data_IF_188651988125
#
_entry.id   IF_188651988125
#
_cell.length_a   1.000
_cell.length_b   1.000
_cell.length_c   1.000
_cell.angle_alpha   90.00
_cell.angle_beta   90.00
_cell.angle_gamma   90.00
#
_symmetry.space_group_name_H-M   'P 1'
#
loop_
_entity.id
_entity.type
_entity.pdbx_description
1 polymer ?
#
# COMPACT_ATOMS: atom_id res chain seq x y z
N UNK A 1 -11.27 6.01 21.92
CA UNK A 1 -10.82 5.22 21.20
C UNK A 1 -9.49 5.06 20.61
N UNK A 2 -8.55 4.01 20.97
CA UNK A 2 -7.55 4.07 20.67
C UNK A 2 -7.35 2.95 18.39
N UNK A 3 -6.39 3.94 18.29
CA UNK A 3 -5.88 3.34 16.65
C UNK A 3 -5.99 1.90 16.97
N UNK A 4 -7.05 0.97 16.42
CA UNK A 4 -6.77 -0.26 16.54
C UNK A 4 -5.76 -0.78 14.89
N UNK A 5 -4.71 -1.69 15.56
CA UNK A 5 -3.93 -1.99 14.21
C UNK A 5 -4.50 -3.26 13.58
N UNK A 6 -4.15 -3.27 12.20
CA UNK A 6 -4.68 -3.65 11.22
C UNK A 6 -4.88 -4.90 11.30
N UNK A 7 -5.76 -5.68 12.06
CA UNK A 7 -5.58 -7.52 11.85
C UNK A 7 -4.71 -8.17 10.94
N UNK A 8 -4.84 -7.65 9.44
CA UNK A 8 -3.97 -8.49 8.93
C UNK A 8 -3.05 -8.77 9.47
N UNK A 9 -2.09 -7.23 10.22
CA UNK A 9 -0.69 -7.74 10.47
C UNK A 9 -0.40 -8.82 11.77
N UNK A 10 -1.80 -9.04 12.56
CA UNK A 10 -1.46 -9.49 13.76
C UNK A 10 -1.34 -11.34 13.15
N UNK A 11 -2.76 -11.37 12.43
CA UNK A 11 -2.84 -12.71 11.99
C UNK A 11 -1.16 -13.39 10.97
N UNK A 12 -0.45 -12.78 10.59
CA UNK A 12 0.64 -13.23 10.30
C UNK A 12 1.92 -12.55 11.14
N UNK A 13 2.14 -11.97 11.48
CA UNK A 13 3.50 -12.04 12.42
C UNK A 13 2.74 -12.16 13.73
N UNK A 14 1.96 -12.59 14.48
CA UNK A 14 1.92 -13.65 15.41
C UNK A 14 2.46 -15.14 16.01
N UNK A 15 1.88 -15.84 14.82
CA UNK A 15 2.39 -17.05 14.10
C UNK A 15 4.02 -17.43 14.31
N UNK A 16 4.44 -16.08 13.73
CA UNK A 16 5.93 -15.79 13.31
C UNK A 16 6.82 -15.81 14.76
N UNK A 17 5.91 -15.07 15.37
CA UNK A 17 6.67 -14.33 16.92
C UNK A 17 6.16 -15.57 17.60
N UNK A 18 5.14 -15.72 17.70
CA UNK A 18 4.86 -16.65 19.18
C UNK A 18 4.35 -18.18 19.35
N UNK A 19 4.33 -18.45 17.69
CA UNK A 19 3.92 -19.96 17.13
C UNK A 19 2.74 -20.24 17.31
N UNK A 20 1.31 -19.12 17.54
CA UNK A 20 -0.04 -18.85 17.64
C UNK A 20 -0.58 -17.88 16.85
N UNK A 21 -2.12 -18.22 16.53
CA UNK A 21 -2.64 -17.31 15.97
C UNK A 21 -3.10 -16.41 17.57
N UNK A 22 -3.51 -15.24 16.66
CA UNK A 22 -3.88 -14.55 18.14
C UNK A 22 -5.17 -14.93 18.56
N UNK A 23 -5.65 -14.97 19.62
CA UNK A 23 -6.72 -15.57 20.42
C UNK A 23 -8.36 -15.28 20.37
N UNK A 24 -8.46 -13.78 19.89
CA UNK A 24 -9.57 -13.61 19.17
C UNK A 24 -10.02 -13.86 17.58
N UNK A 25 -8.47 -14.21 16.95
CA UNK A 25 -8.76 -14.97 15.36
C UNK A 25 -9.19 -16.27 15.65
N UNK A 26 -8.91 -17.26 17.25
CA UNK A 26 -9.23 -18.32 16.90
C UNK A 26 -10.52 -18.77 17.84
N UNK A 27 -11.22 -17.59 18.99
CA UNK A 27 -12.27 -17.41 19.33
C UNK A 27 -13.28 -16.98 18.03
N UNK A 28 -13.22 -16.14 17.18
CA UNK A 28 -13.86 -16.32 16.37
C UNK A 28 -14.31 -16.94 14.95
N UNK A 29 -13.38 -17.03 14.57
CA UNK A 29 -12.64 -17.91 13.12
C UNK A 29 -12.90 -20.08 13.39
N UNK A 30 -12.69 -20.18 14.66
CA UNK A 30 -13.14 -21.70 15.03
C UNK A 30 -12.58 -22.65 14.16
N UNK A 31 -13.55 -23.20 13.35
CA UNK A 31 -12.98 -24.23 12.91
C UNK A 31 -12.31 -24.24 11.67
N UNK A 32 -13.10 -23.40 10.69
CA UNK A 32 -12.42 -22.34 9.94
C UNK A 32 -10.95 -22.49 9.76
N UNK A 33 -10.38 -21.90 10.89
CA UNK A 33 -8.72 -21.76 11.40
C UNK A 33 -8.24 -22.68 11.38
N UNK A 34 -7.19 -23.30 10.76
CA UNK A 34 -6.11 -24.37 10.35
C UNK A 34 -5.33 -24.17 11.87
N UNK A 35 -4.99 -25.32 12.32
CA UNK A 35 -4.33 -25.67 13.58
C UNK A 35 -2.89 -26.09 12.98
N UNK A 36 -1.84 -25.27 13.33
CA UNK A 36 -0.31 -25.92 13.45
C UNK A 36 0.09 -26.87 13.94
N UNK A 37 0.60 -27.85 14.09
CA UNK A 37 1.10 -29.40 14.89
C UNK A 37 2.21 -28.68 15.81
N UNK A 38 2.86 -29.47 16.25
CA UNK A 38 4.29 -28.86 16.97
C UNK A 38 5.22 -28.80 16.21
N UNK A 39 5.25 -29.64 15.05
CA UNK A 39 6.31 -29.62 14.30
C UNK A 39 6.41 -28.48 13.18
N UNK A 40 5.34 -28.07 12.99
CA UNK A 40 4.60 -26.93 11.87
C UNK A 40 5.01 -25.55 13.01
N UNK A 41 4.53 -25.47 14.45
CA UNK A 41 5.03 -24.08 15.20
C UNK A 41 6.13 -24.14 15.47
N UNK A 42 7.21 -25.15 15.48
CA UNK A 42 8.29 -25.06 15.65
C UNK A 42 9.40 -24.76 14.26
N UNK A 43 9.05 -24.93 13.27
CA UNK A 43 8.98 -24.52 11.73
C UNK A 43 9.13 -22.77 11.45
N UNK A 44 7.45 -22.37 11.91
CA UNK A 44 7.09 -21.04 11.58
C UNK A 44 7.76 -20.05 12.84
N UNK A 45 8.05 -20.39 13.99
CA UNK A 45 8.00 -19.21 15.54
C UNK A 45 9.93 -18.95 14.78
N UNK A 46 9.65 -18.02 14.99
CA UNK A 46 11.24 -17.25 14.98
C UNK A 46 11.73 -17.47 13.17
N UNK A 47 10.89 -17.77 12.03
CA UNK A 47 11.29 -17.83 10.62
C UNK A 47 11.32 -16.78 9.44
N UNK A 48 11.64 -15.60 10.53
CA UNK A 48 12.04 -14.14 9.99
C UNK A 48 12.93 -13.95 10.78
N UNK A 49 13.95 -12.74 9.63
CA UNK A 49 15.20 -12.44 10.05
C UNK A 49 14.73 -10.96 10.27
N UNK A 50 13.53 -10.48 9.35
CA UNK A 50 12.94 -9.25 9.50
C UNK A 50 11.79 -9.19 8.91
N UNK A 51 10.81 -7.95 9.32
CA UNK A 51 9.20 -7.84 9.36
C UNK A 51 9.86 -6.77 8.24
N UNK A 52 9.07 -7.12 7.00
CA UNK A 52 8.37 -5.80 5.77
C UNK A 52 7.18 -5.30 5.85
N UNK A 53 6.66 -4.06 6.29
CA UNK A 53 5.52 -3.37 6.32
C UNK A 53 5.24 -2.87 5.03
N UNK A 54 4.46 -2.99 4.64
CA UNK A 54 3.37 -2.10 3.18
C UNK A 54 2.87 -1.27 4.15
N UNK A 55 3.10 0.06 4.10
CA UNK A 55 1.94 1.09 5.30
C UNK A 55 1.68 1.86 3.85
N UNK A 56 0.07 2.11 3.95
CA UNK A 56 -0.23 3.55 3.29
C UNK A 56 -1.14 4.44 3.53
N UNK A 57 -1.70 4.07 4.46
CA UNK A 57 -2.75 4.70 4.98
C UNK A 57 -3.76 4.54 6.33
N UNK A 58 -4.25 4.82 6.94
CA UNK A 58 -4.39 4.04 8.31
C UNK A 58 -6.30 4.64 8.38
N UNK A 59 -7.42 3.84 9.16
CA UNK A 59 -8.88 4.22 9.20
C UNK A 59 -9.14 4.22 10.86
N UNK A 60 -10.52 4.82 10.77
CA UNK A 60 -11.09 4.28 12.13
C UNK A 60 -11.99 3.09 11.75
N UNK A 61 -11.94 2.50 13.12
CA UNK A 61 -12.66 1.33 12.89
C UNK A 61 -13.92 1.64 13.91
N UNK A 62 -15.49 1.30 13.54
CA UNK A 62 -16.86 0.93 14.44
C UNK A 62 -16.46 -0.14 14.43
N UNK A 63 -17.55 -0.62 15.70
CA UNK A 63 -18.11 -1.71 16.35
C UNK A 63 -19.43 -1.51 15.54
N UNK A 64 -19.81 -2.52 14.58
CA UNK A 64 -20.80 -2.55 14.09
C UNK A 64 -22.15 -3.01 14.89
N UNK A 65 -21.85 -3.48 15.93
CA UNK A 65 -22.80 -3.93 16.77
C UNK A 65 -23.84 -5.29 16.29
N UNK A 66 -23.05 -6.07 15.33
CA UNK A 66 -23.75 -7.19 14.52
C UNK A 66 -23.17 -8.10 14.35
N UNK A 67 -23.10 -8.74 15.84
CA UNK A 67 -22.59 -10.60 15.72
C UNK A 67 -23.25 -11.44 14.88
N UNK A 68 -23.06 -11.27 13.33
CA UNK A 68 -23.53 -12.32 12.20
C UNK A 68 -23.08 -13.70 13.16
N UNK A 69 -23.66 -14.58 13.09
CA UNK A 69 -23.76 -16.35 14.07
C UNK A 69 -23.26 -17.09 12.78
N UNK A 70 -22.81 -16.78 11.53
CA UNK A 70 -22.37 -16.99 10.33
C UNK A 70 -21.44 -16.66 9.27
N UNK A 71 -20.46 -15.54 9.89
CA UNK A 71 -19.80 -15.54 9.18
C UNK A 71 -19.44 -15.85 7.84
N UNK A 72 -19.32 -15.23 6.45
CA UNK A 72 -19.86 -15.76 5.53
C UNK A 72 -18.32 -15.50 4.50
N UNK A 73 -17.76 -14.84 4.77
CA UNK A 73 -15.86 -14.24 4.71
C UNK A 73 -15.45 -14.00 5.69
N UNK A 74 -13.76 -14.09 5.18
CA UNK A 74 -13.08 -13.40 6.36
C UNK A 74 -12.87 -12.07 6.93
N UNK A 75 -13.82 -10.91 6.09
CA UNK A 75 -13.95 -9.67 6.72
C UNK A 75 -15.10 -9.64 7.52
N UNK A 76 -16.11 -10.77 6.96
CA UNK A 76 -17.43 -11.16 8.18
C UNK A 76 -16.94 -11.64 9.74
N UNK A 77 -15.36 -11.81 9.46
CA UNK A 77 -15.31 -12.70 11.09
C UNK A 77 -14.74 -11.12 11.64
N UNK A 78 -14.24 -10.08 11.09
CA UNK A 78 -13.46 -8.91 12.24
C UNK A 78 -14.93 -8.10 12.82
N UNK A 79 -16.05 -8.44 12.58
CA UNK A 79 -16.85 -7.86 13.48
C UNK A 79 -16.93 -6.42 13.28
N UNK A 80 -16.52 -5.24 12.75
CA UNK A 80 -16.09 -4.34 12.60
C UNK A 80 -16.25 -4.26 11.27
N UNK A 81 -16.59 -2.47 11.12
CA UNK A 81 -16.31 -1.77 10.20
C UNK A 81 -15.49 -0.42 10.09
N UNK A 82 -14.64 -0.58 8.70
CA UNK A 82 -14.00 0.66 8.77
C UNK A 82 -14.57 1.78 8.19
N UNK A 83 -14.14 3.08 8.87
CA UNK A 83 -14.42 4.62 8.72
C UNK A 83 -13.69 5.15 7.87
N UNK A 84 -13.62 6.21 7.59
CA UNK A 84 -12.45 7.18 6.73
C UNK A 84 -13.05 8.39 7.39
N UNK A 85 -14.28 9.09 8.26
CA UNK A 85 -14.38 9.94 9.21
C UNK A 85 -14.52 9.55 10.07
N UNK A 86 -14.32 10.73 11.04
CA UNK A 86 -15.21 10.85 12.80
C UNK A 86 -16.53 12.18 12.56
N UNK A 87 -17.43 11.59 13.20
CA UNK A 87 -18.60 12.66 12.91
C UNK A 87 -18.33 13.90 12.26
N UNK A 88 -18.35 12.94 10.83
CA UNK A 88 -18.42 14.08 9.49
C UNK A 88 -16.96 14.63 8.99
N UNK A 89 -16.07 14.43 9.88
CA UNK A 89 -14.70 14.94 10.26
C UNK A 89 -13.55 13.82 8.69
N UNK A 90 -13.01 13.80 7.72
CA UNK A 90 -12.49 12.91 7.64
C UNK A 90 -10.89 12.51 8.13
N UNK A 91 -10.27 11.29 7.99
CA UNK A 91 -9.68 10.94 8.63
C UNK A 91 -7.92 11.93 8.38
N UNK A 92 -8.07 12.13 6.95
CA UNK A 92 -7.38 13.02 6.39
C UNK A 92 -7.86 13.59 5.18
N UNK A 93 -6.98 13.83 3.79
CA UNK A 93 -7.45 14.00 2.93
C UNK A 93 -7.09 13.04 2.12
N UNK A 94 -8.18 12.59 1.18
CA UNK A 94 -8.31 11.46 0.67
C UNK A 94 -7.67 11.60 -0.86
N UNK A 95 -6.57 10.47 -1.55
CA UNK A 95 -6.07 10.72 -2.88
C UNK A 95 -7.13 9.89 -3.57
N UNK A 96 -6.67 9.64 -4.45
CA UNK A 96 -7.02 9.37 -5.73
C UNK A 96 -7.46 7.80 -5.82
N UNK A 97 -7.29 7.16 -5.17
CA UNK A 97 -7.71 5.52 -4.76
C UNK A 97 -8.64 5.66 -3.70
N UNK A 98 -10.09 5.34 -3.78
CA UNK A 98 -11.28 5.59 -2.40
C UNK A 98 -10.83 5.02 -1.24
N UNK A 99 -9.51 3.74 -1.36
CA UNK A 99 -9.20 3.23 -0.41
C UNK A 99 -7.84 4.19 0.71
N UNK A 100 -7.65 5.22 -0.43
CA UNK A 100 -6.23 5.77 0.24
C UNK A 100 -6.16 7.25 0.74
N UNK A 101 -6.06 7.25 2.44
CA UNK A 101 -6.04 8.58 2.69
C UNK A 101 -4.69 8.74 3.34
N UNK A 102 -4.28 10.14 3.18
CA UNK A 102 -2.79 10.73 3.55
C UNK A 102 -2.86 10.88 5.20
N UNK A 103 -2.54 10.16 5.97
CA UNK A 103 -2.58 9.76 7.06
C UNK A 103 -0.98 9.43 7.71
N UNK A 104 -0.44 10.22 7.70
CA UNK A 104 1.02 10.65 7.88
C UNK A 104 1.50 9.99 9.51
N UNK A 105 0.87 10.13 10.74
CA UNK A 105 0.70 9.44 11.60
C UNK A 105 0.36 8.07 12.01
N UNK A 106 -0.38 7.20 11.22
CA UNK A 106 -0.48 5.85 10.89
C UNK A 106 0.90 5.10 10.62
N UNK A 107 1.51 5.91 9.91
CA UNK A 107 3.39 5.00 10.16
C UNK A 107 3.82 5.11 11.63
N UNK A 108 3.95 6.13 11.96
CA UNK A 108 4.34 5.62 13.32
C UNK A 108 3.54 5.09 14.03
N UNK A 109 2.29 5.21 14.03
CA UNK A 109 1.63 3.90 15.36
C UNK A 109 1.93 2.88 14.70
N UNK A 110 1.84 2.28 13.45
CA UNK A 110 2.03 0.85 12.83
C UNK A 110 3.33 0.72 13.40
N UNK A 111 4.41 0.73 12.80
CA UNK A 111 5.74 0.83 13.37
C UNK A 111 6.13 0.63 14.77
N UNK A 112 5.80 1.85 15.71
CA UNK A 112 5.65 1.76 17.24
C UNK A 112 4.62 0.42 17.28
N UNK A 113 3.84 -0.30 16.80
CA UNK A 113 3.02 -1.25 17.29
C UNK A 113 3.56 -2.36 17.15
N UNK A 114 4.15 -2.72 16.04
CA UNK A 114 4.53 -3.99 15.70
C UNK A 114 6.13 -4.12 16.55
N UNK A 115 6.90 -3.02 17.09
CA UNK A 115 7.88 -2.96 17.70
C UNK A 115 7.64 -3.73 19.53
N UNK A 116 6.14 -2.33 19.80
CA UNK A 116 5.87 -2.97 21.12
C UNK A 116 5.40 -4.65 21.60
N UNK A 117 4.75 -4.69 20.40
CA UNK A 117 3.90 -6.19 20.65
C UNK A 117 4.80 -7.06 20.42
N UNK A 118 5.87 -7.11 19.31
CA UNK A 118 6.71 -8.13 18.56
C UNK A 118 7.96 -8.28 19.04
N UNK A 119 8.68 -7.66 20.17
CA UNK A 119 9.22 -7.65 20.80
C UNK A 119 10.61 -6.80 19.73
N UNK A 120 10.17 -5.68 19.15
CA UNK A 120 11.12 -4.78 18.27
C UNK A 120 11.48 -5.44 17.15
N UNK A 121 10.98 -6.10 16.20
CA UNK A 121 12.18 -6.79 15.33
C UNK A 121 12.66 -5.40 14.42
N UNK A 122 13.21 -6.45 13.55
CA UNK A 122 14.30 -5.61 12.49
C UNK A 122 12.97 -5.05 11.71
N UNK A 123 12.47 -3.89 11.08
CA UNK A 123 11.91 -3.88 10.30
C UNK A 123 12.34 -3.04 8.90
N UNK A 124 11.46 -3.42 7.88
CA UNK A 124 12.22 -2.87 6.75
C UNK A 124 10.43 -2.09 6.28
N UNK A 125 10.79 -0.87 6.18
CA UNK A 125 9.21 -0.31 5.43
C UNK A 125 9.61 -0.89 3.69
N UNK A 126 8.67 -1.86 3.35
CA UNK A 126 9.12 -2.19 2.43
C UNK A 126 8.08 -1.63 0.62
N UNK A 127 6.60 -0.90 1.56
CA UNK A 127 6.41 -0.23 0.12
C UNK A 127 5.46 0.95 1.19
N UNK A 128 5.57 2.39 0.19
CA UNK A 128 4.53 3.58 0.70
C UNK A 128 4.29 4.52 -0.14
N UNK A 129 3.37 4.47 -0.93
CA UNK A 129 3.03 5.74 -1.78
C UNK A 129 1.77 6.51 -1.45
N UNK A 130 1.72 7.67 -2.50
CA UNK A 130 0.40 8.64 -2.64
C UNK A 130 -0.05 8.57 -3.92
N UNK A 131 -1.50 8.75 -4.18
CA UNK A 131 -1.98 8.44 -5.44
C UNK A 131 -2.63 9.93 -5.82
N UNK A 132 -2.31 10.29 -6.61
CA UNK A 132 -2.80 12.07 -6.81
C UNK A 132 -3.72 12.30 -7.56
N UNK A 133 -4.58 13.25 -6.95
CA UNK A 133 -5.51 14.51 -7.53
C UNK A 133 -7.11 13.73 -7.84
N UNK A 134 -8.02 14.05 -7.07
CA UNK A 134 -9.22 14.11 -7.64
C UNK A 134 -9.14 15.05 -8.23
N UNK A 135 -9.25 15.13 -9.72
CA UNK A 135 -9.51 16.55 -10.97
C UNK A 135 -10.96 15.91 -11.58
N UNK A 136 -11.77 16.55 -10.97
CA UNK A 136 -13.68 16.09 -12.19
C UNK A 136 -13.44 16.29 -13.35
N UNK A 137 -13.33 15.29 -13.72
CA UNK A 137 -14.19 15.65 -15.45
C UNK A 137 -13.52 14.40 -16.36
N UNK A 138 -14.84 13.23 -15.99
CA UNK A 138 -15.41 11.86 -17.33
C UNK A 138 -14.03 10.77 -16.51
N UNK A 139 -15.21 9.68 -16.04
CA UNK A 139 -15.24 8.58 -16.11
C UNK A 139 -14.28 8.01 -17.28
N UNK A 140 -13.50 7.07 -17.16
CA UNK A 140 -12.95 5.99 -17.56
C UNK A 140 -11.84 5.01 -16.19
N UNK A 141 -12.29 4.34 -16.23
CA UNK A 141 -11.91 3.16 -14.65
C UNK A 141 -10.20 3.68 -14.74
N UNK A 142 -9.44 3.86 -13.69
CA UNK A 142 -8.52 3.66 -13.48
C UNK A 142 -7.64 4.75 -14.73
N UNK A 143 -7.47 5.93 -13.92
CA UNK A 143 -6.47 6.64 -13.88
C UNK A 143 -6.09 8.14 -13.44
N UNK A 144 -5.56 8.06 -12.48
CA UNK A 144 -3.53 8.83 -12.50
C UNK A 144 -4.11 10.48 -12.37
N UNK A 145 -2.63 11.77 -12.84
CA UNK A 145 -2.94 12.83 -13.24
C UNK A 145 -3.97 12.67 -14.49
N UNK A 146 -5.09 13.91 -14.89
CA UNK A 146 -5.43 13.19 -15.93
C UNK A 146 -5.10 12.93 -17.06
N UNK A 147 -4.92 12.49 -17.91
CA UNK A 147 -4.36 11.98 -19.41
C UNK A 147 -4.34 12.87 -20.22
N UNK A 148 -4.67 14.12 -19.76
CA UNK A 148 -3.93 15.38 -20.11
C UNK A 148 -3.48 16.18 -18.99
N UNK A 149 -2.29 15.96 -18.48
CA UNK A 149 -1.27 16.47 -17.78
C UNK A 149 -0.37 16.48 -18.34
N UNK A 150 0.39 17.59 -18.74
CA UNK A 150 1.49 17.73 -19.73
C UNK A 150 2.50 17.26 -18.92
N UNK A 151 3.55 17.02 -19.26
CA UNK A 151 4.69 16.30 -18.59
C UNK A 151 5.36 17.13 -17.58
N UNK A 152 5.60 18.73 -17.77
CA UNK A 152 5.81 19.78 -17.09
C UNK A 152 4.92 19.60 -15.61
N UNK A 153 3.86 19.36 -15.84
CA UNK A 153 2.95 19.45 -14.49
C UNK A 153 3.12 18.03 -13.67
N UNK A 154 3.51 17.46 -14.11
CA UNK A 154 3.19 15.76 -13.58
C UNK A 154 4.45 15.87 -13.04
N UNK A 155 5.84 16.45 -13.54
CA UNK A 155 7.00 16.43 -13.00
C UNK A 155 7.05 17.29 -11.79
N UNK A 156 5.93 18.29 -11.61
CA UNK A 156 5.77 19.18 -10.57
C UNK A 156 4.70 18.64 -9.31
N UNK A 157 4.80 17.47 -8.90
CA UNK A 157 4.32 16.87 -8.01
C UNK A 157 4.86 17.37 -6.64
N UNK A 158 3.86 18.10 -6.22
CA UNK A 158 4.12 18.85 -4.40
C UNK A 158 3.54 18.18 -3.64
N UNK A 159 2.33 17.00 -4.22
CA UNK A 159 1.74 16.53 -3.47
C UNK A 159 2.30 15.20 -3.03
N UNK A 160 2.87 14.42 -3.78
CA UNK A 160 3.80 13.28 -3.50
C UNK A 160 4.96 13.38 -2.96
N UNK A 161 5.96 15.05 -2.66
CA UNK A 161 6.25 15.36 -2.34
C UNK A 161 5.91 15.60 -0.53
N UNK A 162 5.09 16.11 -0.60
CA UNK A 162 4.37 16.43 0.84
C UNK A 162 4.22 14.84 1.37
N UNK A 163 3.47 14.02 0.89
CA UNK A 163 3.28 13.05 1.02
C UNK A 163 4.76 11.89 1.80
N UNK A 164 5.70 12.01 1.23
CA UNK A 164 6.66 11.37 1.35
C UNK A 164 7.58 12.10 2.56
N UNK A 165 7.70 13.65 2.69
CA UNK A 165 8.07 14.12 3.63
C UNK A 165 7.19 13.84 5.08
N UNK A 166 6.11 14.21 4.67
CA UNK A 166 4.89 13.71 6.22
C UNK A 166 5.58 12.25 6.73
N UNK A 167 5.02 11.14 6.03
CA UNK A 167 5.47 9.84 5.92
C UNK A 167 7.08 9.55 6.67
N UNK A 168 7.69 9.68 6.04
CA UNK A 168 9.41 9.58 6.23
C UNK A 168 9.43 10.77 7.78
N UNK A 169 8.75 11.45 7.95
CA UNK A 169 8.67 12.45 9.59
C UNK A 169 8.42 11.47 10.05
N UNK A 170 7.09 11.19 10.33
CA UNK A 170 6.28 10.20 11.34
C UNK A 170 7.38 8.63 11.52
N UNK A 171 7.94 8.26 10.23
CA UNK A 171 8.55 6.96 10.16
C UNK A 171 9.68 7.22 11.21
N UNK A 172 10.78 8.81 11.32
CA UNK A 172 11.79 9.43 11.54
C UNK A 172 11.66 9.25 13.23
N UNK A 173 10.15 9.39 13.63
CA UNK A 173 9.62 9.97 14.74
C UNK A 173 10.02 8.31 15.66
N UNK A 174 9.41 7.64 14.76
CA UNK A 174 9.60 6.05 15.58
C UNK A 174 10.51 5.40 15.30
N UNK A 175 11.37 5.95 14.65
CA UNK A 175 12.81 5.70 14.44
C UNK A 175 13.65 6.07 16.10
N UNK A 176 13.59 7.32 16.12
CA UNK A 176 14.18 8.51 17.32
C UNK A 176 13.45 7.81 18.71
N UNK A 177 11.93 7.58 18.98
CA UNK A 177 11.52 6.84 19.56
C UNK A 177 11.68 4.96 19.96
N UNK A 178 13.02 5.11 19.20
CA UNK A 178 14.00 2.80 19.55
C UNK A 178 13.35 2.16 18.87
N UNK A 179 12.37 2.61 17.74
CA UNK A 179 12.11 1.58 16.65
C UNK A 179 13.29 0.60 15.94
N UNK A 180 13.81 -0.65 15.49
CA UNK A 180 14.61 -1.25 15.15
C UNK A 180 14.23 -0.45 12.91
N UNK A 181 14.13 0.50 12.46
CA UNK A 181 13.75 0.06 11.19
C UNK A 181 15.25 0.47 10.16
N UNK A 182 15.83 -0.24 9.39
CA UNK A 182 16.77 -0.39 8.92
C UNK A 182 16.93 0.19 7.16
N UNK A 183 15.40 0.37 6.71
CA UNK A 183 15.24 0.11 5.34
C UNK A 183 13.46 0.74 4.99
N UNK A 184 13.93 2.01 4.14
CA UNK A 184 12.17 2.45 3.49
C UNK A 184 12.59 2.65 2.06
N UNK A 185 11.52 1.40 1.40
CA UNK A 185 11.24 1.64 -0.22
C UNK A 185 10.16 2.62 -0.60
N UNK A 186 10.12 3.28 -1.09
CA UNK A 186 9.07 4.08 -1.76
C UNK A 186 8.30 3.51 -2.92
N UNK A 187 7.28 2.72 -2.99
CA UNK A 187 5.96 2.09 -3.96
C UNK A 187 5.96 4.01 -4.91
N UNK A 188 6.60 3.34 -6.29
CA UNK A 188 7.64 2.67 -7.00
C UNK A 188 8.38 3.76 -7.11
N UNK A 189 9.41 3.15 -7.79
CA UNK A 189 10.49 3.93 -8.88
C UNK A 189 9.73 4.92 -9.70
N UNK A 190 9.42 3.67 -10.48
CA UNK A 190 8.78 4.33 -12.26
C UNK A 190 6.85 4.31 -11.80
N UNK A 191 6.36 4.66 -12.85
CA UNK A 191 5.11 4.35 -13.18
C UNK A 191 4.76 3.24 -13.66
N UNK A 192 3.95 2.02 -13.44
CA UNK A 192 3.50 0.78 -13.72
C UNK A 192 2.46 0.32 -13.88
N UNK A 193 1.85 -0.84 -14.44
CA UNK A 193 0.86 -1.07 -14.45
C UNK A 193 0.74 -2.10 -13.21
N UNK A 194 -0.98 -1.55 -12.49
CA UNK A 194 -0.68 -1.48 -10.64
C UNK A 194 -2.02 -2.39 -10.87
N UNK A 195 -1.74 -3.95 -11.06
CA UNK A 195 -2.72 -4.89 -10.87
C UNK A 195 -3.60 -4.78 -12.15
N UNK A 196 -4.40 -4.28 -12.28
CA UNK A 196 -5.56 -4.51 -13.59
C UNK A 196 -5.73 -3.45 -13.75
N UNK A 197 -4.99 -1.97 -13.68
CA UNK A 197 -4.85 -0.49 -13.67
C UNK A 197 -3.93 -0.16 -14.25
N UNK A 198 -3.50 0.52 -15.42
CA UNK A 198 -2.40 1.88 -15.64
C UNK A 198 -2.42 2.79 -14.71
N UNK A 199 -1.38 2.85 -13.76
CA UNK A 199 -1.13 3.80 -12.66
C UNK A 199 -0.05 4.74 -12.76
N UNK A 200 -0.04 6.09 -12.85
CA UNK A 200 1.10 6.82 -12.52
C UNK A 200 1.61 6.95 -10.89
N UNK A 201 2.40 5.57 -10.33
CA UNK A 201 2.80 5.96 -8.74
C UNK A 201 4.20 6.09 -8.69
N UNK A 202 5.29 5.98 -9.68
CA UNK A 202 6.34 6.22 -9.88
C UNK A 202 7.02 7.88 -9.46
N UNK A 203 8.48 7.32 -8.57
CA UNK A 203 8.62 8.55 -8.45
C UNK A 203 9.37 8.81 -9.73
N UNK A 204 9.78 8.23 -10.87
CA UNK A 204 10.39 8.95 -12.38
C UNK A 204 8.73 8.52 -13.32
N UNK A 205 8.60 9.55 -13.67
CA UNK A 205 7.70 9.12 -14.69
C UNK A 205 7.69 8.40 -15.81
N UNK A 206 6.94 7.78 -15.96
CA UNK A 206 7.28 6.69 -17.41
C UNK A 206 6.19 7.38 -18.84
N UNK A 207 6.81 7.35 -19.95
CA UNK A 207 6.18 7.66 -21.09
C UNK A 207 5.62 6.11 -22.13
N UNK A 208 4.52 5.85 -21.71
CA UNK A 208 3.75 4.90 -22.41
C UNK A 208 3.86 4.77 -24.29
N UNK A 209 4.61 5.96 -24.91
CA UNK A 209 4.80 5.83 -26.33
C UNK A 209 6.62 5.20 -26.10
N UNK A 210 6.32 3.78 -26.89
CA UNK A 210 6.90 3.56 -27.26
C UNK A 210 7.22 4.24 -29.17
N UNK A 211 8.15 5.10 -28.94
CA UNK A 211 8.40 5.81 -30.16
C UNK A 211 8.79 4.59 -31.21
N UNK A 212 8.29 4.02 -31.69
CA UNK A 212 8.43 3.70 -33.35
C UNK A 212 9.01 4.82 -34.40
N UNK A 213 10.16 5.12 -33.83
CA UNK A 213 10.39 6.57 -35.28
C UNK A 213 10.62 5.73 -35.87
N UNK A 214 9.41 6.20 -36.88
CA UNK A 214 9.79 5.96 -38.03
C UNK A 214 10.56 7.42 -38.73
N UNK A 215 11.72 6.80 -38.84
CA UNK A 215 12.49 8.43 -39.48
C UNK A 215 12.35 8.57 -40.98
N UNK A 216 10.99 9.50 -41.04
CA UNK A 216 10.58 10.26 -42.49
C UNK A 216 11.26 11.42 -42.42
N UNK A 217 12.42 11.02 -42.77
CA UNK A 217 13.52 12.01 -43.37
C UNK A 217 14.27 10.65 -44.32
N UNK A 218 14.21 10.37 -46.04
CA UNK A 218 14.65 10.41 -47.09
C UNK A 218 14.25 10.36 -48.01
N UNK A 219 14.25 11.35 -48.66
CA UNK A 219 13.29 11.39 -49.64
C UNK A 219 14.51 10.51 -50.48
N UNK A 220 13.03 9.69 -51.07
CA UNK A 220 13.87 8.86 -52.17
C UNK A 220 12.96 8.91 -53.72
N UNK A 221 12.58 9.46 -54.71
CA UNK A 221 12.12 9.47 -55.80
C UNK A 221 11.16 8.86 -56.14
N UNK A 222 10.53 7.51 -55.59
CA UNK A 222 9.84 6.18 -55.79
C UNK A 222 9.13 5.37 -54.88
N UNK A 223 7.95 6.11 -54.64
CA UNK A 223 6.51 5.50 -54.05
C UNK A 223 6.67 4.54 -53.38
N UNK A 224 7.09 3.66 -52.56
CA UNK A 224 7.50 2.26 -51.71
C UNK A 224 7.44 2.89 -50.68
N UNK A 225 6.59 2.70 -49.46
CA UNK A 225 6.82 3.04 -48.23
C UNK A 225 7.33 1.31 -47.68
N UNK A 226 8.64 0.97 -46.97
CA UNK A 226 8.72 -0.29 -46.40
C UNK A 226 9.67 0.50 -44.64
N UNK A 227 8.33 -0.16 -43.76
CA UNK A 227 9.04 -0.42 -42.56
C UNK A 227 10.05 -1.66 -42.47
N UNK A 228 11.39 -1.08 -41.81
CA UNK A 228 12.34 -2.11 -41.57
C UNK A 228 11.68 -3.13 -40.12
N UNK A 229 11.24 -3.90 -40.51
CA UNK A 229 11.45 -4.62 -38.97
C UNK A 229 12.87 -4.49 -38.35
N UNK A 230 12.84 -4.30 -36.93
CA UNK A 230 14.24 -4.50 -36.04
C UNK A 230 14.14 -5.64 -35.59
N UNK A 231 15.35 -6.34 -35.99
CA UNK A 231 15.89 -7.63 -35.35
C UNK A 231 16.12 -7.46 -34.23
N UNK A 232 16.33 -8.40 -33.10
CA UNK A 232 16.03 -8.22 -31.99
C UNK A 232 17.57 -7.81 -30.90
#
# INVERSE_FOLDING_TARGET
MQPVPIEKTLEFLHPLTYGYYPKSIQEIVKDRLPKFTADQVKMVKGSYDYVGVNQYTSYYIKDNGVTNPKPVSYQDDWHVEFKHDRDGVPIGPQAYSDWLYIVPWGMYNAVTYVKINYGDPVIILAENVSDLLKTTTLMLIGMDQPGSVTLPEGLRDTKRINYYKSYITELKRAMDDGATVIGYFAWSLLDNFEWSWVTLRGLVWFTWTLRRTCDTQRNRPTGSRTCLEGEE
#
